data_IF_927245697923
#
_entry.id   IF_927245697923
#
_cell.length_a   1.000
_cell.length_b   1.000
_cell.length_c   1.000
_cell.angle_alpha   90.00
_cell.angle_beta   90.00
_cell.angle_gamma   90.00
#
_symmetry.space_group_name_H-M   'P 1'
#
loop_
_entity.id
_entity.type
_entity.pdbx_description
1 polymer ?
#
# COMPACT_ATOMS: atom_id res chain seq x y z
N UNK A 1 18.24 -6.36 -3.90
CA UNK A 1 17.81 -7.31 -2.52
C UNK A 1 16.36 -7.44 -2.24
N UNK A 2 15.33 -7.98 -2.22
CA UNK A 2 14.30 -8.45 -1.79
C UNK A 2 13.95 -8.47 -0.17
N UNK A 3 13.37 -7.87 0.61
CA UNK A 3 13.39 -8.24 1.71
C UNK A 3 12.62 -9.56 2.09
N UNK A 4 12.59 -10.18 2.79
CA UNK A 4 11.71 -11.57 3.66
C UNK A 4 10.26 -10.57 3.46
N UNK A 5 9.53 -11.51 3.02
CA UNK A 5 7.91 -11.11 2.94
C UNK A 5 7.19 -12.18 3.40
N UNK A 6 7.23 -12.42 5.22
CA UNK A 6 6.36 -13.34 5.85
C UNK A 6 5.13 -12.72 6.41
N UNK A 7 4.72 -11.26 6.20
CA UNK A 7 3.22 -11.04 6.72
C UNK A 7 2.37 -11.03 5.28
N UNK A 8 1.32 -10.88 5.97
CA UNK A 8 -0.20 -10.51 4.74
C UNK A 8 -0.46 -9.44 5.05
N UNK A 9 -0.41 -8.49 3.60
CA UNK A 9 -1.96 -7.89 3.63
C UNK A 9 -2.84 -8.12 2.51
N UNK A 10 -4.19 -7.01 3.12
CA UNK A 10 -4.69 -7.58 1.95
C UNK A 10 -5.06 -5.58 1.37
N UNK A 11 -5.01 -5.25 0.34
CA UNK A 11 -5.59 -4.32 -0.06
C UNK A 11 -7.15 -3.63 -0.74
N UNK A 12 -7.66 -3.23 -0.08
CA UNK A 12 -9.02 -2.90 -0.73
C UNK A 12 -8.87 -1.52 -2.24
N UNK A 13 -8.81 -2.53 -3.38
CA UNK A 13 -8.43 -1.20 -4.27
C UNK A 13 -10.06 -1.11 -4.95
N UNK A 14 -10.12 0.35 -5.39
CA UNK A 14 -11.21 0.39 -6.32
C UNK A 14 -11.42 -0.23 -7.68
N UNK A 15 -12.36 -0.99 -8.15
CA UNK A 15 -12.98 -1.54 -9.55
C UNK A 15 -13.31 -0.35 -9.91
N UNK A 16 -12.66 -0.56 -11.21
CA UNK A 16 -12.82 0.29 -12.35
C UNK A 16 -13.32 0.04 -13.36
N UNK A 17 -14.00 0.46 -14.44
CA UNK A 17 -14.81 0.34 -15.37
C UNK A 17 -14.13 -0.43 -16.68
N UNK A 18 -14.77 -0.04 -17.90
CA UNK A 18 -13.57 0.01 -18.93
C UNK A 18 -13.05 1.17 -19.80
N UNK A 19 -13.50 2.18 -19.05
CA UNK A 19 -13.01 3.73 -18.99
C UNK A 19 -11.68 4.02 -18.11
N UNK A 20 -11.61 2.90 -17.22
CA UNK A 20 -10.45 3.55 -16.28
C UNK A 20 -11.41 4.41 -14.87
N UNK A 21 -12.32 4.33 -15.31
CA UNK A 21 -13.31 5.19 -14.07
C UNK A 21 -14.19 4.37 -13.11
N UNK A 22 -14.11 4.70 -11.94
CA UNK A 22 -14.06 3.86 -10.67
C UNK A 22 -15.42 4.05 -10.77
N UNK A 23 -16.01 2.41 -10.11
CA UNK A 23 -17.40 2.14 -10.48
C UNK A 23 -17.95 2.36 -8.92
N UNK A 24 -18.97 3.24 -8.82
CA UNK A 24 -19.81 3.50 -7.27
C UNK A 24 -20.77 2.44 -7.26
N UNK A 25 -20.91 2.52 -5.67
CA UNK A 25 -22.43 1.87 -5.25
C UNK A 25 -23.99 2.79 -5.67
N UNK A 26 -24.77 2.47 -5.35
CA UNK A 26 -25.89 2.79 -5.10
C UNK A 26 -25.60 4.44 -4.15
N UNK A 27 -25.30 5.00 -3.23
CA UNK A 27 -24.98 5.48 -2.42
C UNK A 27 -23.65 6.24 -3.05
N UNK A 28 -23.21 6.06 -4.22
CA UNK A 28 -22.24 7.34 -4.48
C UNK A 28 -20.42 6.80 -4.56
N UNK A 29 -20.78 5.84 -3.13
CA UNK A 29 -19.40 5.14 -2.69
C UNK A 29 -18.44 4.59 -4.07
N UNK A 30 -17.02 4.76 -4.20
CA UNK A 30 -16.47 3.75 -5.02
C UNK A 30 -16.57 2.13 -4.52
N UNK A 31 -16.96 1.44 -5.70
CA UNK A 31 -17.04 -0.43 -5.41
C UNK A 31 -15.66 -0.44 -5.36
N UNK A 32 -14.98 -1.59 -3.57
CA UNK A 32 -13.85 -2.14 -4.04
C UNK A 32 -13.71 -3.41 -3.77
N UNK A 33 -12.45 -4.11 -4.22
CA UNK A 33 -12.61 -5.38 -3.87
C UNK A 33 -11.18 -6.12 -3.51
N UNK A 34 -11.24 -7.03 -2.23
CA UNK A 34 -9.76 -6.79 -1.57
C UNK A 34 -9.00 -7.45 -3.00
N UNK A 35 -7.34 -7.21 -2.77
CA UNK A 35 -6.44 -8.17 -3.33
C UNK A 35 -5.12 -8.28 -1.88
N UNK A 36 -5.28 -9.26 -2.16
CA UNK A 36 -4.08 -10.38 -0.81
C UNK A 36 -2.70 -10.27 -1.68
N UNK A 37 -1.84 -10.23 -0.69
CA UNK A 37 -0.23 -10.17 -0.86
C UNK A 37 0.56 -10.54 0.28
N UNK A 38 1.88 -11.18 -0.01
CA UNK A 38 2.58 -10.85 1.23
C UNK A 38 3.27 -9.95 0.94
N UNK A 39 3.68 -9.56 2.52
CA UNK A 39 4.46 -8.28 2.69
C UNK A 39 5.56 -8.38 3.74
N UNK A 40 5.90 -7.62 4.16
CA UNK A 40 7.09 -7.17 5.41
C UNK A 40 6.77 -5.98 5.73
N UNK A 41 5.83 -6.03 7.15
CA UNK A 41 5.13 -5.20 7.98
C UNK A 41 6.08 -4.55 9.36
N UNK A 42 7.07 -3.32 9.20
CA UNK A 42 7.33 -2.61 9.92
C UNK A 42 7.12 -1.56 10.94
N UNK A 43 7.22 -1.49 11.64
CA UNK A 43 6.56 -0.47 12.93
C UNK A 43 7.82 0.68 13.11
N UNK A 44 7.78 1.87 12.00
CA UNK A 44 9.44 2.64 11.65
C UNK A 44 8.68 4.28 11.70
N UNK A 45 8.23 4.57 12.68
CA UNK A 45 8.45 6.85 12.90
C UNK A 45 9.10 6.95 11.62
N UNK A 46 8.47 7.63 10.91
CA UNK A 46 9.61 8.85 10.03
C UNK A 46 8.38 9.95 9.24
N UNK A 47 8.84 10.57 8.53
CA UNK A 47 8.00 12.12 8.03
C UNK A 47 8.40 11.39 6.34
N UNK A 48 6.96 11.59 5.95
CA UNK A 48 6.64 11.13 4.38
C UNK A 48 5.91 12.49 3.81
N UNK A 49 6.44 12.62 2.79
CA UNK A 49 4.88 13.72 1.93
C UNK A 49 3.86 12.77 1.15
N UNK A 50 2.74 13.75 1.09
CA UNK A 50 1.57 13.14 0.97
C UNK A 50 1.22 13.33 -0.48
N UNK A 51 -0.13 12.86 -1.21
CA UNK A 51 -0.27 13.71 -2.10
C UNK A 51 -0.52 14.82 -2.56
N UNK A 52 -0.68 15.55 -1.15
CA UNK A 52 -0.63 17.08 -1.85
C UNK A 52 0.15 17.98 -1.33
N UNK A 53 1.60 16.80 -1.40
CA UNK A 53 2.54 17.51 -1.00
C UNK A 53 3.25 17.83 0.39
N UNK A 54 2.04 17.66 1.23
CA UNK A 54 2.92 17.75 2.91
C UNK A 54 3.35 16.69 3.96
N UNK A 55 4.15 17.19 4.43
CA UNK A 55 4.93 16.58 5.29
C UNK A 55 3.48 15.47 6.39
N UNK A 56 3.60 14.95 6.24
CA UNK A 56 3.03 13.86 7.45
C UNK A 56 3.76 13.03 8.28
N UNK A 57 3.39 12.60 9.39
CA UNK A 57 4.17 11.44 10.29
C UNK A 57 3.63 10.10 10.30
N UNK A 58 4.34 9.25 9.97
CA UNK A 58 3.71 7.62 10.02
C UNK A 58 4.60 6.41 10.68
N UNK A 59 3.69 6.10 10.83
CA UNK A 59 4.31 4.96 12.25
C UNK A 59 4.32 3.45 11.43
N UNK A 60 3.76 3.09 10.67
CA UNK A 60 4.29 2.07 9.29
C UNK A 60 4.33 1.87 7.89
N UNK A 61 5.24 1.28 7.98
CA UNK A 61 6.03 0.96 6.61
C UNK A 61 6.06 -0.41 6.28
N UNK A 62 5.46 -0.63 5.03
CA UNK A 62 4.77 -1.95 4.36
C UNK A 62 5.46 -2.33 3.35
N UNK A 63 6.49 -3.24 2.91
CA UNK A 63 7.08 -3.55 1.73
C UNK A 63 6.12 -4.71 0.93
N UNK A 64 5.95 -4.42 -0.05
CA UNK A 64 5.56 -5.46 -0.91
C UNK A 64 6.06 -5.39 -2.19
N UNK A 65 5.54 -6.92 -2.51
CA UNK A 65 5.91 -7.17 -4.03
C UNK A 65 5.71 -6.40 -5.24
N UNK A 66 6.86 -5.98 -6.29
CA UNK A 66 6.63 -5.54 -7.29
C UNK A 66 5.16 -5.57 -8.20
N UNK A 67 4.42 -6.66 -8.08
CA UNK A 67 3.65 -6.80 -8.88
C UNK A 67 2.28 -6.46 -8.31
N UNK A 68 2.28 -6.36 -6.60
CA UNK A 68 1.36 -5.45 -5.85
C UNK A 68 1.41 -4.22 -5.95
N UNK A 69 0.55 -3.29 -6.20
CA UNK A 69 0.13 -1.64 -6.47
C UNK A 69 -0.68 -1.46 -5.89
N UNK A 70 -0.96 -1.26 -4.95
CA UNK A 70 -2.10 -0.34 -4.40
C UNK A 70 -1.74 1.02 -4.31
N UNK A 71 -2.91 1.58 -4.60
CA UNK A 71 -2.58 3.32 -5.04
C UNK A 71 -2.58 3.78 -3.80
N UNK A 72 -2.35 5.19 -3.44
CA UNK A 72 -2.48 6.18 -2.56
C UNK A 72 -4.15 6.37 -2.03
N UNK A 73 -4.09 6.38 -1.08
CA UNK A 73 -5.91 6.94 -0.53
C UNK A 73 -6.70 5.21 -0.13
N UNK A 74 -5.90 4.25 -1.02
CA UNK A 74 -6.59 2.77 -0.44
C UNK A 74 -6.22 2.56 0.71
N UNK A 75 -7.12 1.72 1.24
CA UNK A 75 -7.36 0.78 2.40
C UNK A 75 -6.54 -0.23 2.59
N UNK A 76 -5.55 -0.38 3.77
CA UNK A 76 -4.70 -1.61 3.20
C UNK A 76 -5.33 -2.35 5.07
N UNK A 77 -5.36 -3.70 4.93
CA UNK A 77 -5.41 -4.38 6.26
C UNK A 77 -3.98 -5.06 6.56
N UNK A 78 -3.44 -5.51 7.45
CA UNK A 78 -2.39 -6.02 7.70
C UNK A 78 -2.27 -6.87 8.83
N UNK A 79 -1.99 -7.79 9.18
CA UNK A 79 -1.00 -8.63 9.84
C UNK A 79 0.60 -8.18 10.15
N UNK A 80 0.83 -8.16 11.37
CA UNK A 80 2.32 -7.62 11.99
C UNK A 80 3.06 -8.87 12.27
N UNK A 81 4.40 -8.93 13.03
CA UNK A 81 4.87 -10.21 12.83
C UNK A 81 4.54 -10.73 14.21
N UNK A 82 4.08 -10.65 15.15
CA UNK A 82 3.54 -10.74 16.38
C UNK A 82 2.28 -11.62 16.25
N UNK A 83 1.81 -11.48 14.88
CA UNK A 83 -0.24 -11.46 14.63
C UNK A 83 -0.84 -10.49 15.19
N UNK A 84 -0.65 -9.80 15.16
CA UNK A 84 -1.78 -8.77 15.22
C UNK A 84 -2.59 -8.36 13.96
N UNK A 85 -3.16 -7.83 13.72
CA UNK A 85 -4.27 -7.38 12.61
C UNK A 85 -4.49 -6.09 12.39
N UNK A 86 -4.34 -5.17 12.00
CA UNK A 86 -4.42 -3.39 11.65
C UNK A 86 -4.68 -3.48 10.32
N UNK A 87 -5.23 -2.04 10.50
CA UNK A 87 -5.39 -1.51 9.29
C UNK A 87 -5.77 0.04 9.38
N UNK A 88 -5.07 0.56 7.99
CA UNK A 88 -4.84 2.02 7.89
C UNK A 88 -4.78 2.53 6.12
N UNK A 89 -4.88 3.59 5.85
CA UNK A 89 -5.10 4.64 4.22
C UNK A 89 -3.40 4.53 3.98
N UNK A 90 -3.22 4.12 3.03
CA UNK A 90 -1.95 4.50 2.55
C UNK A 90 -1.32 6.31 2.21
N UNK A 91 -0.66 6.58 1.90
CA UNK A 91 -0.30 7.87 2.37
C UNK A 91 0.63 8.63 1.42
N UNK A 92 1.71 7.74 1.62
CA UNK A 92 2.62 7.35 0.44
C UNK A 92 3.28 6.60 -0.02
N UNK A 93 3.96 6.05 -1.26
CA UNK A 93 4.57 5.20 -1.77
C UNK A 93 6.17 4.98 -2.31
N UNK A 94 6.66 4.43 -2.27
CA UNK A 94 8.14 4.38 -2.78
C UNK A 94 8.28 3.13 -3.96
N UNK A 95 9.55 2.83 -4.31
CA UNK A 95 9.68 1.66 -5.60
C UNK A 95 10.95 1.73 -5.03
N UNK A 96 11.76 0.62 -4.96
CA UNK A 96 13.60 0.23 -4.73
C UNK A 96 13.45 -0.70 -6.36
N UNK A 97 14.68 0.42 -6.81
CA UNK A 97 14.57 0.22 -8.24
C UNK A 97 16.16 -0.11 -8.22
N UNK A 98 16.60 -0.94 -9.81
CA UNK A 98 17.93 -1.55 -10.00
C UNK A 98 18.74 -0.18 -10.30
N UNK A 99 20.06 -0.56 -10.06
CA UNK A 99 21.28 0.46 -10.43
C UNK A 99 20.89 1.27 -11.82
N UNK A 100 20.30 0.76 -12.99
CA UNK A 100 19.75 1.40 -13.84
C UNK A 100 18.84 1.92 -14.27
N UNK A 101 17.77 1.92 -13.54
CA UNK A 101 16.05 2.38 -13.08
C UNK A 101 15.42 1.76 -13.84
N UNK A 102 15.30 0.68 -14.54
CA UNK A 102 14.76 0.10 -15.70
C UNK A 102 14.15 -0.55 -14.98
N UNK A 103 13.79 -1.66 -13.71
CA UNK A 103 13.16 -2.13 -13.01
C UNK A 103 13.14 -2.49 -11.27
N UNK A 104 11.62 -2.46 -11.52
CA UNK A 104 11.50 -2.15 -9.90
C UNK A 104 11.58 -3.92 -9.23
N UNK A 105 12.10 -3.29 -8.25
CA UNK A 105 12.44 -4.84 -7.02
C UNK A 105 11.30 -4.93 -6.35
N UNK A 106 10.90 -4.15 -5.15
CA UNK A 106 10.02 -3.96 -4.61
C UNK A 106 9.35 -2.72 -4.55
N UNK A 107 8.26 -2.53 -3.74
CA UNK A 107 7.35 -1.44 -3.46
C UNK A 107 7.49 -1.20 -1.85
N UNK A 108 7.73 0.08 -1.39
CA UNK A 108 7.30 0.50 0.01
C UNK A 108 6.12 1.58 0.40
N UNK A 109 4.93 0.68 0.80
CA UNK A 109 4.25 2.23 1.18
C UNK A 109 3.88 2.38 2.54
N UNK A 110 3.59 4.00 2.93
CA UNK A 110 3.40 3.87 4.05
C UNK A 110 2.40 4.39 4.60
N UNK A 111 1.87 3.64 5.76
CA UNK A 111 0.24 3.32 6.29
C UNK A 111 0.30 4.36 7.34
N UNK A 112 -0.93 5.12 7.61
CA UNK A 112 -1.56 5.87 8.42
C UNK A 112 -2.56 5.03 8.95
N UNK A 113 -2.04 4.60 10.38
CA UNK A 113 -2.84 3.53 11.15
C UNK A 113 -3.22 3.64 12.24
#
# INVERSE_FOLDING_TARGET
>A
MIPPMRQKVTANVPILDEGGQPITDKYGKPETKPINSKARVQFKSQLVRDANGQERRVNLEIDIPRNFNPGQGDEIDYVTAGGDEGSGSIVAKEEAINLSGSRVHFRTVYVDG
#
